data_IF_510845370262
#
_entry.id   IF_510845370262
#
_cell.length_a   1.000
_cell.length_b   1.000
_cell.length_c   1.000
_cell.angle_alpha   90.00
_cell.angle_beta   90.00
_cell.angle_gamma   90.00
#
_symmetry.space_group_name_H-M   'P 1'
#
loop_
_entity.id
_entity.type
_entity.pdbx_description
1 polymer ?
#
# COMPACT_ATOMS: atom_id res chain seq x y z
N UNK A 1 7.22 25.19 -2.34
CA UNK A 1 8.23 26.67 -3.41
C UNK A 1 7.40 27.16 -4.22
N UNK A 2 7.23 28.41 -3.49
CA UNK A 2 6.61 29.52 -3.96
C UNK A 2 7.51 30.32 -4.74
N UNK A 3 7.30 30.86 -5.85
CA UNK A 3 8.52 31.86 -6.93
C UNK A 3 8.14 32.96 -6.15
N UNK A 4 9.19 33.95 -5.95
CA UNK A 4 9.64 34.84 -5.94
C UNK A 4 9.52 36.13 -7.05
N UNK A 5 9.34 35.81 -8.02
CA UNK A 5 8.69 36.30 -9.64
C UNK A 5 8.13 35.75 -10.44
N UNK A 6 7.71 35.93 -11.54
CA UNK A 6 6.98 35.36 -12.66
C UNK A 6 8.69 34.36 -13.42
N UNK A 7 9.73 34.99 -13.29
CA UNK A 7 10.83 34.17 -13.49
C UNK A 7 11.83 33.30 -13.23
N UNK A 8 11.03 33.22 -12.04
CA UNK A 8 12.41 32.50 -10.84
C UNK A 8 12.56 30.77 -11.30
N UNK A 9 13.31 31.11 -12.14
CA UNK A 9 13.98 29.72 -13.07
C UNK A 9 14.74 28.70 -11.70
N UNK A 10 14.74 28.78 -10.43
CA UNK A 10 15.81 28.39 -9.49
C UNK A 10 14.53 27.62 -9.23
N UNK A 11 13.17 28.59 -8.36
CA UNK A 11 11.89 27.73 -8.15
C UNK A 11 11.39 26.71 -9.27
N UNK A 12 11.39 26.84 -9.94
CA UNK A 12 10.79 26.55 -11.47
C UNK A 12 11.46 24.76 -11.55
N UNK A 13 13.06 24.80 -11.78
CA UNK A 13 13.45 23.96 -12.14
C UNK A 13 13.44 22.99 -10.99
N UNK A 14 13.71 23.22 -9.50
CA UNK A 14 13.17 22.26 -8.17
C UNK A 14 11.80 21.81 -8.43
N UNK A 15 10.98 22.57 -8.24
CA UNK A 15 9.81 22.03 -8.51
C UNK A 15 9.50 20.87 -9.59
N UNK A 16 9.97 20.96 -11.00
CA UNK A 16 10.16 20.30 -12.13
C UNK A 16 10.99 18.94 -11.54
N UNK A 17 12.14 19.14 -10.83
CA UNK A 17 12.87 17.86 -10.25
C UNK A 17 12.28 16.68 -8.95
N UNK A 18 11.30 17.59 -8.14
CA UNK A 18 10.69 17.00 -7.23
C UNK A 18 9.57 16.20 -7.70
N UNK A 19 8.87 17.20 -8.62
CA UNK A 19 7.13 16.54 -9.51
C UNK A 19 8.04 15.68 -10.54
N UNK A 20 9.13 15.53 -10.85
CA UNK A 20 9.81 14.13 -11.78
C UNK A 20 9.63 12.89 -11.00
N UNK A 21 10.64 13.19 -9.63
CA UNK A 21 10.79 11.88 -9.20
C UNK A 21 9.69 11.39 -8.46
N UNK A 22 8.65 13.02 -7.79
CA UNK A 22 7.29 11.73 -7.33
C UNK A 22 6.58 10.92 -8.53
N UNK A 23 6.53 11.87 -9.62
CA UNK A 23 6.17 10.61 -10.90
C UNK A 23 6.22 9.60 -11.10
N UNK A 24 7.60 9.52 -11.15
CA UNK A 24 8.15 8.11 -11.29
C UNK A 24 8.12 7.19 -9.94
N UNK A 25 8.20 7.25 -8.99
CA UNK A 25 7.64 6.78 -7.97
C UNK A 25 6.71 6.35 -8.25
N UNK A 26 5.51 7.09 -8.19
CA UNK A 26 3.90 6.62 -8.54
C UNK A 26 4.12 5.76 -9.38
N UNK A 27 4.64 6.23 -10.79
CA UNK A 27 4.20 5.36 -11.65
C UNK A 27 5.19 3.37 -10.90
N UNK A 28 6.24 3.61 -10.90
CA UNK A 28 6.82 2.68 -10.27
C UNK A 28 5.55 1.13 -9.55
N UNK A 29 5.26 1.93 -8.78
CA UNK A 29 3.88 1.54 -7.75
C UNK A 29 3.30 0.66 -8.64
N UNK A 30 2.89 1.88 -9.62
CA UNK A 30 1.49 1.31 -10.26
C UNK A 30 1.67 -0.35 -11.15
N UNK A 31 2.98 -0.02 -11.71
CA UNK A 31 3.82 -0.90 -12.46
C UNK A 31 4.06 -2.39 -11.61
N UNK A 32 4.31 -2.02 -10.51
CA UNK A 32 4.65 -3.32 -9.75
C UNK A 32 3.53 -4.16 -9.65
N UNK A 33 2.25 -3.34 -9.60
CA UNK A 33 0.67 -4.34 -9.66
C UNK A 33 0.66 -5.28 -10.56
N UNK A 34 1.05 -5.13 -11.83
CA UNK A 34 0.93 -5.64 -13.06
C UNK A 34 2.44 -6.42 -13.24
N UNK A 35 3.79 -5.98 -12.59
CA UNK A 35 4.43 -6.94 -13.12
C UNK A 35 4.75 -8.30 -12.28
N UNK A 36 4.47 -8.01 -10.71
CA UNK A 36 4.29 -8.98 -9.66
C UNK A 36 3.28 -9.91 -9.63
N UNK A 37 2.23 -10.08 -10.59
CA UNK A 37 1.09 -10.69 -10.81
C UNK A 37 1.54 -12.26 -11.37
N UNK A 38 0.51 -13.19 -10.83
CA UNK A 38 0.97 -14.54 -11.44
C UNK A 38 -0.74 -15.36 -12.32
N UNK A 39 -0.86 -14.24 -13.29
CA UNK A 39 -2.14 -14.74 -13.81
C UNK A 39 -1.34 -15.32 -14.70
N UNK A 40 -2.34 -16.49 -15.64
CA UNK A 40 -1.71 -17.19 -16.63
C UNK A 40 -2.28 -16.38 -18.44
N UNK A 41 -3.54 -15.59 -18.16
CA UNK A 41 -3.83 -15.21 -19.75
C UNK A 41 -2.89 -14.19 -20.19
N UNK A 42 -2.61 -14.49 -21.62
CA UNK A 42 -1.82 -13.76 -22.21
C UNK A 42 -1.41 -12.10 -22.27
N UNK A 43 -2.56 -11.97 -21.78
CA UNK A 43 -2.36 -10.29 -20.95
C UNK A 43 -1.49 -9.73 -20.10
N UNK A 44 -1.74 -10.95 -19.08
CA UNK A 44 -0.84 -11.21 -17.45
C UNK A 44 0.40 -11.48 -17.97
N UNK A 45 0.66 -12.59 -18.65
CA UNK A 45 2.26 -13.22 -18.79
C UNK A 45 3.13 -11.83 -19.39
N UNK A 46 2.51 -11.27 -20.74
CA UNK A 46 3.06 -10.46 -21.24
C UNK A 46 3.41 -9.00 -20.19
N UNK A 47 2.75 -8.66 -19.15
CA UNK A 47 3.20 -7.75 -18.52
C UNK A 47 4.41 -8.16 -17.08
N UNK A 48 4.01 -9.68 -16.88
CA UNK A 48 4.75 -10.28 -15.93
C UNK A 48 6.62 -10.40 -16.46
N UNK A 49 6.64 -10.37 -17.70
CA UNK A 49 7.81 -10.73 -18.74
C UNK A 49 8.02 -9.09 -19.35
N UNK A 50 7.16 -8.54 -19.13
CA UNK A 50 8.31 -7.04 -19.87
C UNK A 50 9.23 -6.21 -18.14
N UNK A 51 9.62 -5.29 -19.11
CA UNK A 51 11.01 -4.88 -18.75
C UNK A 51 10.24 -3.79 -18.05
N UNK A 52 11.15 -3.63 -16.75
CA UNK A 52 10.42 -2.22 -15.84
C UNK A 52 11.92 -1.11 -15.12
N UNK A 53 11.33 -0.14 -15.12
CA UNK A 53 12.82 1.15 -14.48
C UNK A 53 13.73 0.07 -13.65
N UNK A 54 15.10 0.16 -13.75
CA UNK A 54 15.97 0.18 -13.20
C UNK A 54 15.51 0.11 -11.30
N UNK A 55 14.99 0.98 -10.61
CA UNK A 55 14.74 1.59 -9.68
C UNK A 55 13.91 0.75 -9.35
N UNK A 56 12.82 0.25 -10.17
CA UNK A 56 11.86 -0.80 -9.47
C UNK A 56 12.46 -2.46 -9.61
N UNK A 57 13.34 -2.33 -10.23
CA UNK A 57 14.00 -3.91 -10.66
C UNK A 57 15.03 -3.77 -9.44
N UNK A 58 15.64 -2.92 -9.46
CA UNK A 58 16.45 -3.05 -7.74
C UNK A 58 15.39 -2.74 -6.43
N UNK A 59 14.81 -2.63 -6.33
CA UNK A 59 14.05 -2.42 -4.85
C UNK A 59 12.90 -3.72 -5.05
N UNK A 60 12.73 -4.20 -6.06
CA UNK A 60 12.32 -5.99 -6.23
C UNK A 60 13.67 -6.75 -5.89
N UNK A 61 14.48 -6.69 -6.35
CA UNK A 61 15.83 -7.59 -5.94
C UNK A 61 16.24 -7.68 -4.96
N UNK A 62 16.16 -6.41 -3.88
CA UNK A 62 16.62 -5.92 -2.63
C UNK A 62 15.48 -7.01 -1.29
N UNK A 63 14.19 -6.64 -1.86
CA UNK A 63 12.52 -7.32 -1.19
C UNK A 63 13.12 -8.95 -1.17
N UNK A 64 13.04 -9.17 -2.58
CA UNK A 64 13.11 -10.62 -3.15
C UNK A 64 14.81 -11.68 -2.26
N UNK A 65 15.54 -10.58 -2.36
CA UNK A 65 17.06 -10.93 -1.38
C UNK A 65 16.57 -11.27 0.43
N UNK A 66 16.27 -10.22 0.68
CA UNK A 66 16.42 -9.91 2.07
C UNK A 66 15.04 -9.73 3.22
N UNK A 67 13.79 -9.36 2.33
CA UNK A 67 12.84 -8.87 2.80
C UNK A 67 12.83 -7.71 3.47
N UNK A 68 14.35 -6.72 3.13
CA UNK A 68 13.96 -5.42 3.38
C UNK A 68 12.78 -4.49 2.26
N UNK A 69 12.60 -3.26 3.04
CA UNK A 69 11.93 -2.26 2.07
C UNK A 69 13.23 -1.00 1.96
N UNK A 70 13.46 -0.64 0.95
CA UNK A 70 14.17 0.44 0.51
C UNK A 70 13.38 2.08 0.23
N UNK A 71 13.99 2.65 0.64
CA UNK A 71 12.93 4.18 0.81
C UNK A 71 13.56 5.16 0.86
N UNK A 72 14.22 5.79 -0.64
CA UNK A 72 15.46 6.59 -1.34
C UNK A 72 14.74 8.26 -0.85
N UNK A 73 13.76 8.21 -0.37
CA UNK A 73 13.23 9.69 -0.01
C UNK A 73 12.09 9.74 0.68
N UNK A 74 11.11 11.02 0.69
CA UNK A 74 9.51 11.32 0.97
C UNK A 74 9.15 10.53 -0.62
N UNK A 75 8.21 9.90 -0.39
CA UNK A 75 7.48 9.04 -1.77
C UNK A 75 5.94 9.15 -0.98
N UNK A 76 4.60 9.13 -2.03
CA UNK A 76 3.89 8.98 -1.49
C UNK A 76 2.71 7.22 -0.76
N UNK A 77 4.04 6.83 -1.49
CA UNK A 77 3.55 5.12 -1.06
C UNK A 77 4.53 4.75 -0.32
N UNK A 78 4.50 4.89 0.89
CA UNK A 78 5.26 4.36 2.43
C UNK A 78 5.76 2.66 2.29
N UNK A 79 6.32 2.29 2.79
CA UNK A 79 6.84 0.95 2.96
C UNK A 79 5.95 -0.17 3.68
N UNK A 80 4.53 0.22 4.26
CA UNK A 80 3.44 -0.43 4.56
C UNK A 80 3.06 -0.91 3.05
N UNK A 81 2.82 0.15 2.63
CA UNK A 81 2.16 0.13 1.23
C UNK A 81 2.83 -1.24 0.09
N UNK A 82 4.60 -0.91 0.25
CA UNK A 82 4.88 -1.86 -0.84
C UNK A 82 5.35 -3.08 0.01
N UNK A 83 5.25 -3.24 1.05
CA UNK A 83 4.97 -4.78 1.60
C UNK A 83 3.61 -5.28 1.27
N UNK A 84 2.62 -4.86 1.78
CA UNK A 84 1.29 -4.83 1.40
C UNK A 84 1.42 -5.48 -0.05
N UNK A 85 1.69 -4.80 -0.96
CA UNK A 85 1.62 -5.36 -2.81
C UNK A 85 2.58 -6.73 -2.59
N UNK A 86 4.26 -6.43 -2.04
CA UNK A 86 4.32 -7.63 -2.25
C UNK A 86 3.86 -8.72 -1.92
N UNK A 87 3.19 -8.56 -0.55
CA UNK A 87 3.34 -10.16 0.17
C UNK A 87 1.86 -10.80 -0.09
N UNK A 88 1.28 -9.52 -0.43
CA UNK A 88 -0.03 -9.35 -1.21
C UNK A 88 -0.36 -10.39 -2.50
N UNK A 89 0.23 -10.14 -3.28
CA UNK A 89 1.10 -10.26 -4.40
C UNK A 89 1.56 -12.19 -4.73
N UNK A 90 1.74 -12.42 -3.53
CA UNK A 90 2.77 -13.74 -3.09
C UNK A 90 4.32 -13.54 -3.46
N UNK A 91 4.79 -12.25 -3.97
CA UNK A 91 6.29 -12.05 -3.99
C UNK A 91 6.80 -12.35 -2.97
N UNK A 92 7.63 -13.34 -1.95
CA UNK A 92 7.66 -13.68 -0.87
C UNK A 92 9.54 -13.30 -1.11
N UNK A 93 10.24 -12.94 -0.24
CA UNK A 93 11.40 -12.90 -0.05
C UNK A 93 12.17 -14.20 0.11
N UNK A 94 13.58 -14.10 -0.14
CA UNK A 94 13.69 -15.64 -0.02
C UNK A 94 14.77 -15.91 1.58
N UNK A 95 15.42 -15.08 1.48
CA UNK A 95 15.54 -14.96 3.40
C UNK A 95 14.86 -13.51 4.09
N UNK A 96 14.83 -12.93 5.40
CA UNK A 96 14.44 -12.41 6.31
C UNK A 96 16.25 -11.57 6.85
N UNK A 97 15.85 -10.61 7.70
CA UNK A 97 16.61 -9.78 8.21
C UNK A 97 17.58 -10.66 8.87
N UNK A 98 19.00 -10.92 9.13
CA UNK A 98 19.77 -11.91 10.42
C UNK A 98 19.37 -11.56 11.53
N UNK A 99 19.50 -10.34 11.51
CA UNK A 99 19.17 -9.39 12.83
C UNK A 99 17.63 -9.93 13.88
N UNK A 100 16.94 -10.73 13.33
CA UNK A 100 15.62 -11.69 13.77
C UNK A 100 16.13 -13.02 14.41
N UNK A 101 17.58 -13.04 13.79
CA UNK A 101 17.97 -14.87 14.49
C UNK A 101 18.98 -14.33 15.40
N UNK A 102 19.51 -13.20 15.70
CA UNK A 102 20.12 -12.46 16.89
C UNK A 102 19.24 -12.63 17.97
N UNK A 103 17.90 -12.25 17.95
CA UNK A 103 16.88 -12.18 19.10
C UNK A 103 15.91 -13.23 18.71
N UNK A 104 16.34 -14.30 18.52
CA UNK A 104 16.04 -15.89 18.71
C UNK A 104 16.25 -16.28 20.26
N UNK A 105 15.15 -16.62 21.08
CA UNK A 105 15.09 -17.18 22.03
C UNK A 105 15.39 -15.99 23.37
N UNK A 106 15.84 -14.78 23.06
CA UNK A 106 15.27 -13.78 23.58
C UNK A 106 14.05 -12.54 23.57
N UNK A 107 13.36 -13.06 22.49
CA UNK A 107 12.08 -12.48 22.21
C UNK A 107 11.27 -13.95 22.13
N UNK A 108 10.17 -13.97 22.41
CA UNK A 108 9.07 -14.37 22.24
C UNK A 108 8.05 -13.80 21.04
N UNK A 109 8.53 -14.00 19.82
CA UNK A 109 7.71 -13.72 18.78
C UNK A 109 6.54 -13.89 18.39
N UNK A 110 6.16 -15.30 18.61
CA UNK A 110 4.92 -15.82 18.89
C UNK A 110 3.60 -15.10 19.48
N UNK A 111 4.06 -15.13 20.73
CA UNK A 111 3.12 -14.18 22.17
C UNK A 111 3.12 -12.87 21.70
N UNK A 112 4.28 -11.99 20.88
CA UNK A 112 4.30 -10.75 20.50
C UNK A 112 2.98 -10.64 19.19
N UNK A 113 3.36 -11.48 18.28
CA UNK A 113 2.63 -11.54 17.08
C UNK A 113 0.60 -12.03 17.20
N UNK A 114 0.59 -13.29 18.25
CA UNK A 114 -0.52 -13.27 19.27
C UNK A 114 -1.19 -12.12 19.72
N UNK A 115 -0.81 -11.57 20.31
CA UNK A 115 -1.00 -10.51 21.29
C UNK A 115 -1.14 -9.43 20.20
N UNK A 116 -0.76 -9.11 18.95
CA UNK A 116 -0.84 -7.75 18.26
C UNK A 116 -1.93 -8.07 17.54
N UNK A 117 -2.47 -9.42 17.08
CA UNK A 117 -3.46 -10.08 16.41
C UNK A 117 -4.96 -9.98 17.48
N UNK A 118 -4.47 -10.43 18.54
CA UNK A 118 -5.91 -9.91 19.51
C UNK A 118 -6.27 -8.32 19.57
N UNK A 119 -5.29 -7.69 19.84
CA UNK A 119 -5.46 -5.98 19.70
C UNK A 119 -6.21 -5.51 18.84
N UNK A 120 -5.78 -6.15 17.44
CA UNK A 120 -6.25 -5.53 16.09
C UNK A 120 -7.86 -5.99 16.27
N UNK A 121 -7.80 -7.51 16.71
CA UNK A 121 -9.35 -7.94 16.27
C UNK A 121 -10.10 -7.34 17.46
N UNK A 122 -9.48 -6.65 18.99
CA UNK A 122 -11.05 -5.96 20.02
C UNK A 122 -10.57 -4.86 19.35
N UNK A 123 -10.11 -3.76 18.92
CA UNK A 123 -10.07 -2.76 18.27
C UNK A 123 -11.37 -2.74 17.28
N UNK A 124 -11.08 -3.75 16.09
CA UNK A 124 -12.05 -3.57 15.25
C UNK A 124 -12.95 -4.06 15.33
N UNK A 125 -13.60 -5.26 16.45
CA UNK A 125 -14.61 -5.26 17.02
C UNK A 125 -15.35 -4.25 17.80
N UNK A 126 -14.95 -3.47 18.25
CA UNK A 126 -15.23 -2.22 18.98
C UNK A 126 -15.63 -0.85 18.20
N UNK A 127 -15.38 -1.00 16.54
CA UNK A 127 -15.39 -0.13 15.85
C UNK A 127 -16.93 -0.34 15.24
N UNK A 128 -17.86 1.05 15.36
CA UNK A 128 -18.93 0.77 14.64
C UNK A 128 -18.85 0.31 12.98
N UNK A 129 -20.11 -0.11 12.46
CA UNK A 129 -20.13 -0.04 10.73
C UNK A 129 -20.29 1.20 9.87
N UNK A 130 -19.36 0.93 9.25
CA UNK A 130 -19.24 2.27 8.24
C UNK A 130 -20.13 2.89 7.93
N UNK A 131 -21.06 2.22 7.85
CA UNK A 131 -22.75 2.95 7.69
C UNK A 131 -23.12 4.09 8.74
N UNK A 132 -22.89 3.20 10.21
CA UNK A 132 -23.37 3.66 11.11
C UNK A 132 -22.42 4.85 11.49
N UNK A 133 -21.13 4.45 11.18
CA UNK A 133 -20.03 5.82 11.41
C UNK A 133 -20.27 7.11 10.54
N UNK A 134 -21.32 7.13 9.51
CA UNK A 134 -21.35 7.91 8.11
C UNK A 134 -22.84 8.96 8.92
N UNK A 135 -23.49 7.97 9.11
CA UNK A 135 -24.62 8.67 10.26
C UNK A 135 -24.61 9.45 10.95
N UNK A 136 -24.03 9.42 12.13
CA UNK A 136 -22.87 9.62 13.43
C UNK A 136 -22.44 11.15 13.07
N UNK A 137 -21.49 11.40 11.86
CA UNK A 137 -21.40 12.45 10.76
C UNK A 137 -22.13 13.69 10.14
N UNK A 138 -23.54 12.79 10.00
CA UNK A 138 -24.41 13.90 9.54
C UNK A 138 -23.98 13.76 7.89
N UNK A 139 -23.53 12.59 7.70
CA UNK A 139 -23.14 11.68 6.14
C UNK A 139 -24.56 10.93 5.52
N UNK A 140 -25.64 10.96 6.36
CA UNK A 140 -27.05 10.61 5.46
C UNK A 140 -28.45 11.39 5.88
N UNK A 141 -28.24 12.51 4.86
CA UNK A 141 -29.54 12.95 5.15
C UNK A 141 -30.75 11.71 5.22
N UNK A 142 -31.75 11.91 5.56
CA UNK A 142 -33.19 11.18 6.31
C UNK A 142 -33.49 10.48 4.58
N UNK A 143 -33.05 11.09 3.59
CA UNK A 143 -33.96 9.89 2.33
C UNK A 143 -32.73 9.23 2.15
N UNK A 144 -31.48 8.47 2.47
CA UNK A 144 -30.88 7.77 2.08
C UNK A 144 -30.84 6.25 3.15
N UNK A 145 -31.45 6.68 3.89
CA UNK A 145 -31.97 5.54 5.23
C UNK A 145 -33.55 4.84 4.82
N UNK A 146 -34.24 5.26 3.97
CA UNK A 146 -35.73 5.07 3.06
C UNK A 146 -35.36 4.09 1.95
N UNK A 147 -34.26 4.51 1.46
CA UNK A 147 -33.85 3.72 0.35
C UNK A 147 -33.20 2.22 0.54
N UNK A 148 -32.54 2.43 1.39
CA UNK A 148 -31.82 1.12 2.25
C UNK A 148 -32.64 0.36 2.82
N UNK A 149 -33.99 0.49 3.65
CA UNK A 149 -34.89 -0.39 3.75
C UNK A 149 -35.61 -0.60 2.45
N UNK A 150 -36.10 -0.02 1.98
CA UNK A 150 -36.97 -0.53 0.71
C UNK A 150 -35.90 -1.33 -0.15
N UNK A 151 -34.44 -1.76 -0.38
CA UNK A 151 -33.59 -2.33 -1.31
C UNK A 151 -33.58 -3.53 -0.34
N UNK A 152 -33.75 -3.65 1.12
CA UNK A 152 -33.64 -5.20 2.10
C UNK A 152 -34.69 -5.67 1.92
N UNK A 153 -36.21 -4.62 2.19
CA UNK A 153 -37.41 -5.17 1.77
C UNK A 153 -37.42 -6.51 0.37
N UNK A 154 -37.25 -5.64 -0.57
CA UNK A 154 -36.74 -6.27 -2.08
C UNK A 154 -36.51 -7.55 -2.29
N UNK A 155 -34.86 -7.76 -1.20
CA UNK A 155 -34.17 -8.94 -1.26
C UNK A 155 -34.61 -10.19 -0.38
N UNK A 156 -35.73 -10.14 0.52
CA UNK A 156 -36.13 -10.67 1.36
C UNK A 156 -37.49 -11.37 0.86
N UNK A 157 -38.28 -10.95 -0.16
CA UNK A 157 -39.05 -10.80 -0.77
C UNK A 157 -39.24 -12.18 -2.15
#
# INVERSE_FOLDING_TARGET
LWPLSPQDRISAHEFNRLSAEEYARIRDFIILHYHANRREEPFWRQLAAMAVPDELAERIAVWRASGRLVSPGPELFLNPSWLAVYTGQGLWPRAHDPLADLRAGRVDADAKLAHLRRLIREVAAAMPEHAAALARMGGLAEDAQDDLAALRMEAEG
#
